data_IF_132398210625
#
_entry.id   IF_132398210625
#
_cell.length_a   1.000
_cell.length_b   1.000
_cell.length_c   1.000
_cell.angle_alpha   90.00
_cell.angle_beta   90.00
_cell.angle_gamma   90.00
#
_symmetry.space_group_name_H-M   'P 1'
#
loop_
_entity.id
_entity.type
_entity.pdbx_description
1 polymer ?
#
# COMPACT_ATOMS: atom_id res chain seq x y z
N UNK A 1 12.22 8.97 7.81
CA UNK A 1 10.99 8.58 7.01
C UNK A 1 10.29 7.96 8.16
N UNK A 2 8.96 8.78 8.44
CA UNK A 2 7.79 8.35 9.64
C UNK A 2 6.99 7.34 8.99
N UNK A 3 6.98 5.93 9.74
CA UNK A 3 6.11 5.11 8.95
C UNK A 3 4.65 5.28 8.99
N UNK A 4 4.26 6.28 9.61
CA UNK A 4 2.71 7.16 9.43
C UNK A 4 2.66 7.94 7.88
N UNK A 5 3.87 8.92 7.54
CA UNK A 5 3.59 9.34 6.16
C UNK A 5 3.80 8.45 4.96
N UNK A 6 4.15 7.09 5.45
CA UNK A 6 4.57 6.50 4.14
C UNK A 6 3.28 5.76 4.31
N UNK A 7 2.37 5.69 5.37
CA UNK A 7 0.71 4.91 5.23
C UNK A 7 0.11 5.85 4.43
N UNK A 8 0.33 7.49 4.82
CA UNK A 8 -0.49 8.74 4.18
C UNK A 8 -0.45 8.23 2.60
N UNK A 9 0.78 8.16 2.37
CA UNK A 9 0.98 8.35 0.97
C UNK A 9 0.29 6.63 -0.33
N UNK A 10 0.62 6.02 0.82
CA UNK A 10 -0.42 4.82 0.45
C UNK A 10 -1.59 4.57 0.11
N UNK A 11 -2.32 5.53 1.27
CA UNK A 11 -3.89 5.83 0.89
C UNK A 11 -3.94 6.71 0.51
N UNK A 12 -3.15 7.52 -0.18
CA UNK A 12 -3.33 8.60 -1.13
C UNK A 12 -3.63 8.10 -2.28
N UNK A 13 -2.39 6.94 -2.95
CA UNK A 13 -2.17 6.54 -4.16
C UNK A 13 -3.36 5.23 -4.16
N UNK A 14 -3.82 4.85 -2.94
CA UNK A 14 -5.36 3.39 -3.25
C UNK A 14 -6.43 4.83 -3.47
N UNK A 15 -6.30 5.97 -3.59
CA UNK A 15 -7.27 7.02 -3.11
C UNK A 15 -7.43 7.28 -5.04
N UNK A 16 -6.53 7.76 -5.24
CA UNK A 16 -6.12 7.74 -6.90
C UNK A 16 -6.16 6.74 -8.09
N UNK A 17 -6.26 5.70 -7.29
CA UNK A 17 -6.47 3.96 -8.05
C UNK A 17 -7.84 3.96 -8.28
N UNK A 18 -8.47 4.23 -7.46
CA UNK A 18 -10.40 3.94 -7.20
C UNK A 18 -11.35 3.62 -8.22
N UNK A 19 -10.26 4.46 -9.21
CA UNK A 19 -11.63 4.87 -10.31
C UNK A 19 -10.43 4.32 -11.69
N UNK A 20 -9.46 3.55 -11.43
CA UNK A 20 -8.70 2.63 -12.33
C UNK A 20 -8.67 1.37 -12.00
N UNK A 21 -9.03 0.91 -11.06
CA UNK A 21 -8.62 -0.22 -10.95
C UNK A 21 -9.68 -0.73 -10.88
N UNK A 22 -9.97 -2.16 -10.78
CA UNK A 22 -10.75 -3.41 -10.81
C UNK A 22 -11.23 -3.42 -8.75
N UNK A 23 -11.93 -3.61 -8.62
CA UNK A 23 -12.54 -3.70 -7.17
C UNK A 23 -11.46 -4.99 -6.40
N UNK A 24 -11.39 -5.86 -6.93
CA UNK A 24 -10.60 -7.15 -6.87
C UNK A 24 -9.13 -6.74 -6.23
N UNK A 25 -8.31 -5.62 -7.12
CA UNK A 25 -7.09 -5.01 -6.62
C UNK A 25 -7.15 -3.97 -5.77
N UNK A 26 -8.61 -3.64 -5.86
CA UNK A 26 -8.54 -2.50 -4.86
C UNK A 26 -8.17 -3.33 -3.16
N UNK A 27 -9.64 -3.82 -3.06
CA UNK A 27 -9.12 -4.66 -2.19
C UNK A 27 -8.09 -5.34 -1.78
N UNK A 28 -7.43 -6.03 -2.35
CA UNK A 28 -5.95 -6.49 -2.44
C UNK A 28 -5.26 -5.25 -1.84
N UNK A 29 -5.08 -3.85 -2.19
CA UNK A 29 -4.62 -2.75 -1.60
C UNK A 29 -4.76 -2.08 -0.41
N UNK A 30 -6.18 -2.21 -0.04
CA UNK A 30 -7.00 -1.85 1.27
C UNK A 30 -6.50 -3.54 2.50
N UNK A 31 -6.52 -4.31 2.07
CA UNK A 31 -5.56 -5.54 2.77
C UNK A 31 -4.67 -5.12 3.17
N UNK A 32 -3.51 -4.95 2.48
CA UNK A 32 -2.26 -4.92 2.57
C UNK A 32 -1.98 -3.05 3.15
N UNK A 33 -2.96 -2.44 3.39
CA UNK A 33 -2.90 -1.31 4.38
C UNK A 33 -3.53 -1.15 5.36
N UNK A 34 -4.55 -2.09 5.69
CA UNK A 34 -4.84 -2.40 6.95
C UNK A 34 -3.76 -3.70 7.68
N UNK A 35 -2.80 -3.98 6.95
CA UNK A 35 -1.82 -4.70 7.72
C UNK A 35 -0.85 -3.86 8.20
N UNK A 36 -0.38 -2.94 7.73
CA UNK A 36 0.87 -2.17 7.63
C UNK A 36 0.01 -1.09 8.99
N UNK A 37 -1.16 -1.00 9.07
CA UNK A 37 -2.07 -0.08 10.00
C UNK A 37 -1.65 -1.04 11.45
N UNK A 38 -2.27 -1.97 11.15
CA UNK A 38 -2.42 -3.37 12.27
C UNK A 38 -0.46 -3.30 12.15
N UNK A 39 0.77 -3.43 12.17
CA UNK A 39 2.28 -3.54 12.17
C UNK A 39 2.02 -2.29 12.51
N UNK A 40 1.84 -1.30 12.65
CA UNK A 40 1.99 0.06 13.28
C UNK A 40 1.52 0.05 14.56
N UNK A 41 0.36 -0.50 14.81
CA UNK A 41 -0.56 -0.85 16.57
C UNK A 41 0.39 -1.38 17.20
N UNK A 42 1.04 -2.29 17.03
CA UNK A 42 1.54 -3.25 17.62
C UNK A 42 2.90 -2.72 18.18
N UNK A 43 2.80 -2.29 19.69
CA UNK A 43 3.42 -1.57 20.23
C UNK A 43 5.15 -2.55 20.54
N UNK A 44 5.26 -3.56 19.79
CA UNK A 44 6.16 -4.78 20.35
C UNK A 44 7.47 -4.39 18.65
N UNK A 45 7.59 -3.55 18.71
CA UNK A 45 8.82 -3.10 17.58
C UNK A 45 8.42 -3.79 16.27
N UNK A 46 7.57 -3.17 15.55
CA UNK A 46 7.27 -3.04 14.28
C UNK A 46 8.70 -4.55 13.45
N UNK A 47 8.77 -5.41 13.15
CA UNK A 47 9.54 -5.92 12.69
C UNK A 47 9.23 -5.05 10.84
N UNK A 48 10.56 -4.49 11.68
CA UNK A 48 10.60 -3.34 10.22
C UNK A 48 10.44 -3.83 8.81
N UNK A 49 11.16 -5.77 8.30
CA UNK A 49 11.35 -6.04 7.54
C UNK A 49 9.61 -6.45 6.84
N UNK A 50 8.84 -7.28 7.52
CA UNK A 50 7.44 -7.30 7.53
C UNK A 50 6.33 -5.96 7.37
N UNK A 51 6.91 -4.86 7.85
CA UNK A 51 6.34 -3.69 7.41
C UNK A 51 6.96 -2.96 5.81
N UNK A 52 7.98 -3.76 5.88
CA UNK A 52 8.68 -3.22 4.68
C UNK A 52 8.00 -4.20 3.30
N UNK A 53 8.06 -5.33 3.56
CA UNK A 53 7.41 -6.12 3.20
C UNK A 53 6.06 -6.22 2.46
N UNK A 54 5.00 -5.49 3.46
CA UNK A 54 3.45 -5.06 3.29
C UNK A 54 3.79 -3.73 2.52
N UNK A 55 4.91 -2.49 2.47
CA UNK A 55 4.86 -1.24 1.55
C UNK A 55 4.86 -1.97 -0.05
N UNK A 56 5.96 -2.63 0.35
CA UNK A 56 6.47 -3.03 -1.11
C UNK A 56 5.21 -3.89 -1.79
N UNK A 57 4.55 -4.56 -1.41
CA UNK A 57 3.00 -4.92 -1.99
C UNK A 57 2.41 -4.34 -2.33
N UNK A 58 2.30 -3.50 -1.46
CA UNK A 58 0.79 -2.23 -1.88
C UNK A 58 1.53 -1.62 -3.21
N UNK A 59 3.22 -1.18 -3.32
CA UNK A 59 3.69 -0.19 -4.24
C UNK A 59 3.94 -1.22 -5.44
N UNK A 60 3.92 -2.86 -5.17
CA UNK A 60 4.14 -3.26 -6.66
C UNK A 60 2.38 -3.40 -7.52
N UNK A 61 1.68 -3.54 -6.42
CA UNK A 61 0.05 -3.64 -6.68
C UNK A 61 -0.37 -2.29 -7.56
N UNK A 62 0.23 -1.17 -6.67
CA UNK A 62 0.24 0.18 -7.65
C UNK A 62 1.10 0.17 -8.76
N UNK A 63 1.80 0.07 -9.15
CA UNK A 63 3.00 -0.19 -10.11
C UNK A 63 2.34 -1.00 -11.12
N UNK A 64 2.09 -1.57 -11.27
CA UNK A 64 1.13 -3.08 -11.90
C UNK A 64 -0.16 -2.48 -12.43
N UNK A 65 -0.70 -1.53 -11.70
CA UNK A 65 -1.97 -0.69 -11.75
C UNK A 65 -1.47 0.25 -12.57
N UNK A 66 -0.81 1.14 -12.49
CA UNK A 66 0.00 2.64 -12.79
C UNK A 66 1.02 1.75 -14.31
N UNK A 67 1.05 0.78 -14.37
CA UNK A 67 2.36 -0.20 -15.46
C UNK A 67 1.26 -0.21 -16.33
N UNK A 68 -0.38 0.05 -16.18
CA UNK A 68 -0.95 -0.22 -17.89
C UNK A 68 -1.09 0.98 -18.02
N UNK A 69 -1.14 2.38 -17.19
CA UNK A 69 -0.97 3.52 -17.90
C UNK A 69 0.99 3.23 -18.86
N UNK A 70 1.03 2.93 -19.84
CA UNK A 70 1.48 4.01 -20.56
C UNK A 70 2.63 4.99 -20.05
N UNK A 71 3.82 4.69 -19.71
CA UNK A 71 5.21 5.60 -20.16
C UNK A 71 5.49 5.52 -21.41
N UNK A 72 4.54 6.23 -21.98
CA UNK A 72 5.30 6.39 -23.73
C UNK A 72 6.01 7.68 -23.42
#
# INVERSE_FOLDING_TARGET
>A
MKLKETLTSLKAAREKCVNTVDKGTLDKIDGAIRQLESLEKVESKPNKMQWLAGAVRVLTLLKLLVGDIDLG
#
